data_IF_806176037132
#
_entry.id   IF_806176037132
#
_cell.length_a   1.000
_cell.length_b   1.000
_cell.length_c   1.000
_cell.angle_alpha   90.00
_cell.angle_beta   90.00
_cell.angle_gamma   90.00
#
_symmetry.space_group_name_H-M   'P 1'
#
loop_
_entity.id
_entity.type
_entity.pdbx_description
1 polymer ?
#
# COMPACT_ATOMS: atom_id res chain seq x y z
N UNK A 1 20.12 -33.84 -47.08
CA UNK A 1 19.18 -34.23 -45.86
C UNK A 1 19.18 -33.38 -44.43
N UNK A 2 18.36 -32.94 -44.06
CA UNK A 2 18.10 -31.54 -43.06
C UNK A 2 17.82 -32.71 -41.79
N UNK A 3 18.95 -32.11 -40.94
CA UNK A 3 19.22 -32.07 -39.34
C UNK A 3 17.49 -31.50 -38.63
N UNK A 4 17.29 -32.61 -38.10
CA UNK A 4 15.93 -32.11 -37.60
C UNK A 4 16.24 -31.79 -36.08
N UNK A 5 15.55 -30.68 -35.57
CA UNK A 5 15.85 -29.54 -34.46
C UNK A 5 14.46 -30.19 -33.51
N UNK A 6 15.18 -31.03 -32.64
CA UNK A 6 14.33 -31.56 -31.51
C UNK A 6 13.90 -30.59 -30.83
N UNK A 7 12.33 -31.15 -30.93
CA UNK A 7 11.51 -30.15 -29.81
C UNK A 7 11.91 -30.14 -28.06
N UNK A 8 12.33 -29.45 -27.78
CA UNK A 8 12.46 -29.31 -26.07
C UNK A 8 11.17 -29.78 -25.47
N UNK A 9 10.67 -30.76 -25.08
CA UNK A 9 9.41 -30.48 -23.65
C UNK A 9 9.32 -29.51 -23.03
N UNK A 10 8.78 -28.90 -22.99
CA UNK A 10 8.11 -27.85 -21.65
C UNK A 10 7.67 -28.90 -20.46
N UNK A 11 8.71 -28.56 -19.48
CA UNK A 11 7.95 -28.96 -18.18
C UNK A 11 7.05 -28.19 -18.23
N UNK A 12 5.55 -28.16 -17.78
CA UNK A 12 4.89 -27.67 -17.02
C UNK A 12 5.03 -27.85 -15.59
N UNK A 13 6.00 -26.65 -15.03
CA UNK A 13 6.18 -26.36 -13.41
C UNK A 13 4.61 -25.64 -13.31
N UNK A 14 4.13 -26.40 -12.49
CA UNK A 14 2.41 -25.88 -12.39
C UNK A 14 2.21 -24.36 -12.04
N UNK A 15 1.63 -24.31 -12.94
CA UNK A 15 1.15 -22.52 -13.24
C UNK A 15 0.11 -21.89 -11.90
N UNK A 16 1.73 -21.05 -11.41
CA UNK A 16 1.19 -19.78 -10.51
C UNK A 16 1.02 -18.96 -11.35
N UNK A 17 -0.32 -18.85 -11.72
CA UNK A 17 -0.06 -17.72 -12.70
C UNK A 17 -0.42 -16.57 -11.65
N UNK A 18 0.68 -16.24 -10.88
CA UNK A 18 0.31 -14.56 -9.99
C UNK A 18 0.29 -13.57 -11.14
N UNK A 19 -1.06 -13.18 -10.69
CA UNK A 19 -2.07 -12.09 -11.64
C UNK A 19 -1.03 -11.06 -11.19
N UNK A 20 -0.43 -10.19 -11.78
CA UNK A 20 -0.12 -8.92 -11.26
C UNK A 20 -0.76 -8.24 -10.82
N UNK A 21 -0.63 -8.00 -9.48
CA UNK A 21 -1.58 -7.10 -8.54
C UNK A 21 -0.66 -5.47 -9.21
N UNK A 22 -1.75 -4.79 -9.82
CA UNK A 22 -1.05 -3.57 -9.60
C UNK A 22 -1.89 -2.63 -8.49
N UNK A 23 -1.36 -1.85 -7.52
CA UNK A 23 -1.22 -0.69 -6.55
C UNK A 23 -1.77 0.06 -7.18
N UNK A 24 -2.75 0.96 -7.08
CA UNK A 24 -2.72 2.61 -7.43
C UNK A 24 -3.66 3.01 -6.69
N UNK A 25 -2.37 4.18 -5.86
CA UNK A 25 -2.70 4.66 -5.16
C UNK A 25 -2.42 5.93 -4.67
N UNK A 26 -3.49 6.78 -4.23
CA UNK A 26 -2.78 8.59 -3.87
C UNK A 26 -2.43 8.63 -2.63
N UNK A 27 -1.98 9.63 -2.43
CA UNK A 27 -1.08 9.88 -0.79
C UNK A 27 -1.66 11.14 -0.48
N UNK A 28 -2.05 12.03 0.84
CA UNK A 28 -2.35 13.41 1.10
C UNK A 28 -1.95 13.30 2.76
N UNK A 29 -1.55 14.62 2.38
CA UNK A 29 -1.34 15.15 4.25
C UNK A 29 -2.81 15.18 4.40
N UNK A 30 -2.80 15.67 5.81
CA UNK A 30 -4.28 16.19 6.15
C UNK A 30 -4.28 17.98 6.96
N UNK A 31 -5.11 18.35 6.37
CA UNK A 31 -5.50 19.46 7.87
C UNK A 31 -5.98 19.53 9.36
N UNK A 32 -6.85 18.47 9.09
CA UNK A 32 -7.63 18.10 10.47
C UNK A 32 -7.71 16.74 10.30
N UNK A 33 -7.96 16.00 11.19
CA UNK A 33 -8.68 14.70 11.54
C UNK A 33 -9.94 15.09 11.43
N UNK A 34 -11.06 13.64 10.64
CA UNK A 34 -12.67 13.73 10.55
C UNK A 34 -13.14 13.75 11.66
N UNK A 35 -14.61 13.96 11.72
CA UNK A 35 -15.65 14.21 13.03
C UNK A 35 -15.24 12.75 13.14
N UNK A 36 -15.98 11.84 14.22
CA UNK A 36 -16.76 10.60 14.36
C UNK A 36 -15.31 9.56 13.75
N UNK A 37 -14.27 9.62 14.28
CA UNK A 37 -13.17 8.82 13.67
C UNK A 37 -13.61 7.55 14.54
N UNK A 38 -13.74 7.20 15.74
CA UNK A 38 -13.96 6.59 16.67
C UNK A 38 -15.40 5.55 16.29
N UNK A 39 -16.09 5.54 15.08
CA UNK A 39 -16.30 4.84 14.69
C UNK A 39 -16.63 4.28 13.45
N UNK A 40 -15.28 4.38 13.09
CA UNK A 40 -14.41 3.43 11.69
C UNK A 40 -14.05 2.52 12.21
N UNK A 41 -13.80 1.46 11.36
CA UNK A 41 -12.75 0.44 11.62
C UNK A 41 -11.11 0.65 11.87
N UNK A 42 -10.80 0.07 12.99
CA UNK A 42 -9.24 0.76 13.10
C UNK A 42 -8.29 -0.80 13.42
N UNK A 43 -7.23 -0.42 12.51
CA UNK A 43 -6.24 -1.58 12.77
C UNK A 43 -5.42 -1.39 13.42
N UNK A 44 -4.71 -1.96 14.25
CA UNK A 44 -3.09 -1.37 14.62
C UNK A 44 -2.32 -2.30 13.90
N UNK A 45 -1.15 -1.49 13.41
CA UNK A 45 -0.30 -1.94 12.37
C UNK A 45 0.85 -1.90 13.10
N UNK A 46 1.86 -2.65 12.78
CA UNK A 46 3.50 -2.90 12.68
C UNK A 46 4.40 -3.05 11.57
N UNK A 47 4.75 -2.57 10.77
CA UNK A 47 5.49 -2.96 9.54
C UNK A 47 7.35 -2.96 9.59
N UNK A 48 8.08 -3.51 8.98
CA UNK A 48 9.26 -3.55 8.87
C UNK A 48 9.94 -3.49 7.61
N UNK A 49 11.25 -2.93 7.36
CA UNK A 49 11.45 -3.14 6.28
C UNK A 49 12.79 -4.66 6.07
N UNK A 50 12.82 -5.53 5.24
CA UNK A 50 14.22 -6.11 5.35
C UNK A 50 14.80 -5.75 3.67
N UNK A 51 14.33 -4.88 2.59
CA UNK A 51 14.82 -3.80 2.19
C UNK A 51 14.16 -2.99 1.65
N UNK A 52 14.33 -1.78 0.63
CA UNK A 52 13.87 -0.68 0.71
C UNK A 52 13.40 -0.55 -1.19
N UNK A 53 14.62 -1.16 -1.51
CA UNK A 53 14.57 -1.38 -3.41
C UNK A 53 15.52 -2.30 -3.60
N UNK A 54 14.24 -3.47 -4.31
CA UNK A 54 13.11 -3.37 -4.61
C UNK A 54 12.10 -3.37 -2.80
N UNK A 55 11.24 -2.84 -2.95
CA UNK A 55 10.54 -3.13 -1.24
C UNK A 55 10.32 -4.84 -0.89
N UNK A 56 10.72 -5.38 0.11
CA UNK A 56 10.41 -6.28 0.94
C UNK A 56 9.86 -6.30 1.98
N UNK A 57 9.20 -6.11 2.63
CA UNK A 57 8.31 -5.78 3.55
C UNK A 57 7.56 -6.62 4.54
N UNK A 58 7.78 -6.51 5.41
CA UNK A 58 6.45 -7.47 6.74
C UNK A 58 5.56 -6.56 7.83
N UNK A 59 4.67 -7.04 7.90
CA UNK A 59 3.51 -6.27 8.49
C UNK A 59 2.66 -7.12 9.30
N UNK A 60 2.53 -6.82 10.81
CA UNK A 60 1.76 -7.41 11.46
C UNK A 60 0.01 -6.43 11.12
N UNK A 61 -1.37 -7.01 11.05
CA UNK A 61 -2.20 -5.71 11.25
C UNK A 61 -3.21 -6.70 11.94
N UNK A 62 -3.42 -6.38 13.49
CA UNK A 62 -4.22 -6.93 14.50
C UNK A 62 -3.31 -8.41 14.34
N UNK A 63 -4.19 -9.17 13.95
CA UNK A 63 -3.82 -10.85 13.99
C UNK A 63 -3.28 -11.53 13.07
N UNK A 64 -3.11 -10.68 11.94
CA UNK A 64 -2.67 -10.94 10.41
C UNK A 64 -1.31 -10.54 10.27
N UNK A 65 -0.71 -11.56 9.46
CA UNK A 65 0.76 -11.81 9.01
C UNK A 65 1.47 -11.57 7.58
N UNK A 66 2.06 -10.73 6.94
CA UNK A 66 1.95 -10.54 5.75
C UNK A 66 3.82 -10.46 5.28
N UNK A 67 4.45 -11.02 4.08
CA UNK A 67 5.53 -10.83 3.87
C UNK A 67 4.88 -9.98 2.18
N UNK A 68 4.89 -8.54 1.99
CA UNK A 68 4.65 -7.93 1.00
C UNK A 68 5.94 -7.87 0.22
N UNK A 69 5.98 -7.83 -1.47
CA UNK A 69 7.08 -7.46 -2.24
C UNK A 69 6.45 -6.50 -2.99
N UNK A 70 7.07 -5.07 -3.35
CA UNK A 70 6.39 -4.08 -3.91
C UNK A 70 7.60 -3.87 -5.31
N UNK A 71 7.15 -3.56 -6.65
CA UNK A 71 8.40 -3.43 -7.74
C UNK A 71 8.28 -1.64 -7.19
N UNK A 72 9.33 -1.50 -8.70
CA UNK A 72 9.20 0.25 -9.00
C UNK A 72 8.32 1.00 -9.10
N UNK A 73 8.07 2.38 -8.81
CA UNK A 73 6.83 3.07 -9.15
C UNK A 73 6.63 3.86 -7.53
N UNK A 74 5.99 4.87 -7.98
CA UNK A 74 5.74 5.89 -7.45
C UNK A 74 3.45 5.49 -7.13
N UNK A 75 2.84 6.00 -7.90
CA UNK A 75 1.10 5.93 -8.13
C UNK A 75 0.69 4.45 -8.07
N UNK A 76 1.61 4.17 -9.26
CA UNK A 76 1.16 2.33 -9.58
C UNK A 76 2.74 1.73 -9.47
N UNK A 77 2.46 0.38 -8.66
CA UNK A 77 3.71 -0.57 -8.66
C UNK A 77 2.90 -2.20 -8.30
N UNK A 78 3.71 -2.92 -8.77
CA UNK A 78 3.38 -3.98 -8.88
C UNK A 78 3.49 -4.84 -7.59
N UNK A 79 2.36 -5.35 -6.59
CA UNK A 79 2.40 -6.01 -5.48
C UNK A 79 2.53 -7.26 -5.14
N UNK A 80 2.77 -7.60 -4.79
CA UNK A 80 2.97 -9.46 -4.33
C UNK A 80 2.82 -9.64 -2.83
N UNK A 81 1.53 -9.88 -1.82
CA UNK A 81 1.19 -10.73 -0.52
C UNK A 81 1.08 -11.64 -0.53
N UNK A 82 1.96 -12.71 0.70
CA UNK A 82 2.26 -13.67 0.96
C UNK A 82 2.29 -13.68 2.40
N UNK A 83 1.19 -14.63 2.90
CA UNK A 83 0.91 -15.06 4.19
C UNK A 83 2.03 -15.29 4.88
N UNK A 84 2.07 -14.69 6.16
CA UNK A 84 2.96 -15.66 7.42
C UNK A 84 1.81 -15.76 8.41
N UNK A 85 2.70 -16.35 9.47
CA UNK A 85 2.54 -17.00 10.55
C UNK A 85 3.19 -16.06 11.49
N UNK A 86 2.62 -15.98 12.49
CA UNK A 86 3.22 -14.75 13.65
C UNK A 86 4.79 -15.55 14.06
N UNK A 87 5.46 -16.87 13.96
CA UNK A 87 6.61 -17.75 14.17
C UNK A 87 7.60 -16.76 12.70
N UNK A 88 7.60 -16.56 11.74
CA UNK A 88 7.81 -16.29 10.63
C UNK A 88 7.90 -14.66 10.88
N UNK A 89 7.14 -14.45 11.05
CA UNK A 89 7.12 -12.79 11.44
C UNK A 89 7.90 -12.01 12.16
N UNK A 90 7.88 -12.44 13.46
CA UNK A 90 8.79 -12.32 14.69
C UNK A 90 10.14 -12.74 14.45
N UNK A 91 10.50 -13.35 13.78
CA UNK A 91 11.99 -14.08 13.10
C UNK A 91 12.26 -13.06 12.08
N UNK A 92 11.05 -13.13 11.00
CA UNK A 92 12.00 -11.57 9.98
C UNK A 92 11.96 -10.33 10.44
N UNK A 93 11.08 -10.21 11.48
CA UNK A 93 11.42 -8.69 12.49
C UNK A 93 13.03 -8.56 12.80
N UNK A 94 13.38 -9.46 12.97
CA UNK A 94 14.83 -9.56 13.51
C UNK A 94 15.93 -9.09 12.45
N UNK A 95 15.27 -9.47 11.55
CA UNK A 95 16.11 -9.17 10.08
C UNK A 95 15.97 -7.87 9.67
N UNK A 96 15.07 -6.99 10.10
CA UNK A 96 14.67 -6.23 9.79
C UNK A 96 16.00 -5.05 9.48
N UNK A 97 16.02 -4.19 8.74
CA UNK A 97 16.44 -2.74 8.55
C UNK A 97 15.85 -1.75 8.66
N UNK A 98 16.41 -0.38 9.69
CA UNK A 98 15.83 0.89 10.00
C UNK A 98 14.76 0.82 11.06
N UNK A 99 14.35 1.74 10.92
CA UNK A 99 13.31 1.94 12.54
C UNK A 99 11.89 1.24 12.00
N UNK A 100 11.46 0.13 12.94
CA UNK A 100 9.71 -0.23 12.79
C UNK A 100 8.63 1.07 12.73
N UNK A 101 7.56 0.67 11.70
CA UNK A 101 6.87 1.81 11.76
C UNK A 101 5.93 1.02 12.17
N UNK A 102 4.86 1.96 13.10
CA UNK A 102 3.82 1.38 14.33
C UNK A 102 2.83 2.72 14.09
N UNK A 103 1.45 2.19 13.69
CA UNK A 103 0.53 3.62 13.31
C UNK A 103 -0.85 2.80 13.31
N UNK A 104 -1.72 3.77 13.36
CA UNK A 104 -3.22 2.79 13.80
C UNK A 104 -3.76 3.29 12.35
N UNK A 105 -4.62 2.15 11.54
CA UNK A 105 -4.92 2.92 10.55
C UNK A 105 -6.78 2.55 10.32
N UNK A 106 -7.34 3.59 10.16
CA UNK A 106 -8.93 3.57 9.76
C UNK A 106 -9.18 3.80 8.35
N UNK A 107 -10.18 3.01 8.40
CA UNK A 107 -10.85 2.77 7.18
C UNK A 107 -12.40 3.13 7.10
N UNK A 108 -12.19 4.06 5.95
CA UNK A 108 -13.18 5.36 6.14
C UNK A 108 -13.84 5.31 4.70
N UNK A 109 -15.22 4.89 4.50
CA UNK A 109 -15.21 4.78 3.37
C UNK A 109 -15.52 5.61 2.96
N UNK A 110 -15.44 6.08 1.70
CA UNK A 110 -15.63 7.51 0.96
C UNK A 110 -16.86 7.58 0.26
N UNK A 111 -18.40 8.33 0.80
CA UNK A 111 -19.61 8.18 0.36
C UNK A 111 -19.23 9.60 -0.63
N UNK A 112 -20.00 9.12 -1.49
CA UNK A 112 -19.99 10.42 -2.93
C UNK A 112 -18.89 10.83 -3.04
N UNK A 113 -17.83 10.07 -3.62
CA UNK A 113 -16.50 10.62 -4.05
C UNK A 113 -17.03 11.57 -4.90
N UNK A 114 -16.16 12.64 -5.24
CA UNK A 114 -16.19 13.48 -6.15
C UNK A 114 -15.10 13.61 -7.51
N UNK A 115 -15.47 13.61 -8.40
CA UNK A 115 -14.33 13.74 -9.52
C UNK A 115 -14.40 15.06 -10.72
N UNK A 116 -13.33 15.29 -11.59
CA UNK A 116 -13.12 16.35 -12.39
C UNK A 116 -14.29 15.99 -13.47
N UNK A 117 -15.33 16.87 -13.54
CA UNK A 117 -16.16 17.52 -14.53
C UNK A 117 -16.29 16.53 -15.79
N UNK A 118 -14.90 15.98 -15.99
CA UNK A 118 -15.48 15.02 -17.74
C UNK A 118 -14.90 13.81 -17.14
N UNK A 119 -15.47 13.14 -15.96
CA UNK A 119 -15.16 11.62 -15.99
C UNK A 119 -16.63 11.26 -15.00
N UNK A 120 -16.81 10.11 -15.43
CA UNK A 120 -17.87 9.30 -15.41
C UNK A 120 -17.66 8.39 -14.51
N UNK A 121 -17.73 8.19 -13.21
CA UNK A 121 -17.54 6.97 -12.40
C UNK A 121 -18.33 5.54 -12.62
N UNK A 122 -17.92 4.69 -12.61
CA UNK A 122 -18.99 3.66 -12.52
C UNK A 122 -19.46 3.13 -11.21
N UNK A 123 -20.79 2.97 -11.54
CA UNK A 123 -22.33 2.72 -10.47
C UNK A 123 -21.68 1.96 -9.10
N UNK A 124 -20.29 1.07 -9.80
CA UNK A 124 -19.91 -0.14 -8.89
C UNK A 124 -19.12 0.45 -7.87
N UNK A 125 -18.41 1.48 -7.95
CA UNK A 125 -17.04 2.11 -7.57
C UNK A 125 -17.57 2.89 -6.49
N UNK A 126 -16.14 2.01 -5.28
CA UNK A 126 -16.40 1.41 -4.01
C UNK A 126 -14.82 2.18 -3.73
N UNK A 127 -14.42 3.02 -2.78
CA UNK A 127 -13.25 4.05 -2.54
C UNK A 127 -13.41 3.46 -0.64
N UNK A 128 -12.28 4.00 -0.19
CA UNK A 128 -11.67 3.87 0.71
C UNK A 128 -10.74 5.02 1.13
N UNK A 129 -10.72 5.55 2.27
CA UNK A 129 -9.70 6.37 2.72
C UNK A 129 -9.45 5.26 4.03
N UNK A 130 -8.20 5.21 3.68
CA UNK A 130 -7.29 4.50 4.39
C UNK A 130 -6.38 5.95 5.70
N UNK A 131 -6.46 6.02 6.66
CA UNK A 131 -5.77 7.12 7.24
C UNK A 131 -5.18 6.60 8.32
N UNK A 132 -3.76 6.74 7.95
CA UNK A 132 -2.62 6.07 9.16
C UNK A 132 -2.07 7.60 10.00
N UNK A 133 -2.63 7.20 10.71
CA UNK A 133 -2.00 8.10 12.58
C UNK A 133 -0.61 7.55 12.95
N UNK A 134 0.55 7.87 13.01
CA UNK A 134 1.37 7.61 13.08
C UNK A 134 2.02 7.59 14.66
N UNK A 135 2.18 6.59 15.17
CA UNK A 135 3.00 6.41 16.28
C UNK A 135 4.73 6.80 16.60
N UNK A 136 5.02 7.05 17.96
CA UNK A 136 6.42 7.54 17.75
C UNK A 136 7.45 6.43 17.45
N UNK A 137 8.52 6.68 16.78
CA UNK A 137 9.28 8.36 16.81
C UNK A 137 8.49 8.78 15.73
N UNK A 138 7.58 8.56 14.70
CA UNK A 138 7.02 8.99 13.32
C UNK A 138 5.93 10.60 13.40
N UNK A 139 5.11 10.23 15.34
CA UNK A 139 4.20 11.20 15.19
C UNK A 139 4.59 12.59 15.59
N UNK A 140 3.77 13.59 15.01
CA UNK A 140 2.81 13.45 14.66
C UNK A 140 2.49 13.39 13.22
N UNK A 141 2.87 12.72 12.61
CA UNK A 141 2.53 12.39 10.96
C UNK A 141 1.45 11.68 10.95
N UNK A 142 0.29 12.04 10.25
CA UNK A 142 -0.91 11.49 9.53
C UNK A 142 -0.98 11.42 8.28
N UNK A 143 -1.51 10.67 7.82
CA UNK A 143 -1.67 10.70 5.73
C UNK A 143 -2.66 9.33 5.33
N UNK A 144 -3.32 10.22 4.66
CA UNK A 144 -4.35 9.63 3.85
C UNK A 144 -4.10 9.19 2.40
N UNK A 145 -4.32 7.36 2.35
CA UNK A 145 -4.31 6.65 1.50
C UNK A 145 -5.46 6.49 0.59
N UNK A 146 -5.60 6.55 -0.86
CA UNK A 146 -6.75 6.24 -1.30
C UNK A 146 -6.43 5.76 -2.62
N UNK A 147 -6.94 4.25 -2.44
CA UNK A 147 -7.00 3.41 -4.08
C UNK A 147 -7.51 3.22 -5.13
N UNK A 148 -7.06 3.22 -5.72
CA UNK A 148 -8.10 3.30 -7.12
C UNK A 148 -7.77 1.87 -7.95
N UNK A 149 -9.45 1.51 -8.88
CA UNK A 149 -9.14 0.64 -9.92
C UNK A 149 -8.36 1.00 -10.75
N UNK A 150 -8.52 2.26 -11.00
CA UNK A 150 -7.14 2.42 -12.29
C UNK A 150 -6.84 3.84 -11.98
N UNK A 151 -5.58 4.00 -12.87
CA UNK A 151 -5.05 5.43 -13.48
C UNK A 151 -6.17 6.57 -13.53
N UNK A 152 -6.63 6.56 -14.57
CA UNK A 152 -8.03 7.49 -15.02
C UNK A 152 -8.44 7.78 -13.61
N UNK A 153 -9.20 6.87 -12.49
CA UNK A 153 -10.25 7.21 -12.03
C UNK A 153 -9.10 8.16 -10.62
N UNK A 154 -7.76 7.53 -10.64
CA UNK A 154 -7.26 8.07 -9.57
C UNK A 154 -6.79 9.88 -9.92
N UNK A 155 -6.31 9.74 -11.72
CA UNK A 155 -5.96 11.32 -11.91
C UNK A 155 -7.55 12.18 -11.83
N UNK A 156 -8.54 11.48 -11.91
CA UNK A 156 -9.91 12.39 -11.93
C UNK A 156 -10.12 12.70 -10.59
N UNK A 157 -9.91 12.30 -9.36
CA UNK A 157 -10.17 12.10 -8.49
C UNK A 157 -9.92 13.71 -7.45
N UNK A 158 -10.92 14.15 -7.05
CA UNK A 158 -10.86 15.30 -5.98
C UNK A 158 -10.87 15.00 -4.77
N UNK A 159 -9.96 15.31 -4.11
CA UNK A 159 -9.78 15.27 -2.59
C UNK A 159 -10.85 15.71 -1.88
N UNK A 160 -11.10 15.52 -0.36
CA UNK A 160 -12.09 15.77 0.10
C UNK A 160 -11.30 17.04 0.76
N UNK A 161 -12.26 18.41 1.31
CA UNK A 161 -12.00 19.39 1.64
C UNK A 161 -10.58 19.20 3.07
N UNK A 162 -10.80 18.71 3.92
CA UNK A 162 -10.32 18.24 5.13
C UNK A 162 -8.84 17.88 4.82
N UNK A 163 -8.11 17.16 3.38
CA UNK A 163 -7.08 16.93 3.12
C UNK A 163 -6.52 17.74 2.68
N UNK A 164 -5.05 18.16 2.90
CA UNK A 164 -3.81 19.27 2.28
C UNK A 164 -3.40 18.91 0.84
N UNK A 165 -1.66 18.65 1.22
CA UNK A 165 -0.88 18.28 0.01
C UNK A 165 -1.26 16.92 -0.61
N UNK A 166 -1.30 17.18 -1.74
CA UNK A 166 -1.14 15.62 -2.35
C UNK A 166 0.22 15.11 -2.71
N UNK A 167 0.83 14.23 -1.96
CA UNK A 167 1.97 13.80 -1.35
C UNK A 167 2.57 12.25 -2.56
N UNK A 168 1.48 12.34 -3.23
CA UNK A 168 1.49 10.73 -4.14
C UNK A 168 2.84 10.77 -4.60
N UNK A 169 3.38 11.86 -5.45
CA UNK A 169 5.20 11.48 -5.87
C UNK A 169 6.09 12.14 -5.18
N UNK A 170 5.61 12.04 -3.71
CA UNK A 170 6.85 12.67 -2.92
C UNK A 170 7.19 11.53 -2.13
N UNK A 171 8.76 10.51 -2.73
CA UNK A 171 8.91 9.38 -1.67
C UNK A 171 8.96 9.83 -0.48
N UNK A 172 9.66 11.03 0.29
CA UNK A 172 9.46 11.18 1.61
C UNK A 172 8.58 10.99 2.10
N UNK A 173 7.17 11.13 1.76
CA UNK A 173 5.98 10.13 2.15
C UNK A 173 6.10 8.59 2.20
N UNK A 174 6.80 7.70 1.26
CA UNK A 174 6.54 6.46 1.40
C UNK A 174 7.24 5.46 2.78
N UNK A 175 6.03 4.61 3.38
CA UNK A 175 6.93 3.85 4.48
C UNK A 175 7.79 3.49 4.31
N UNK A 176 8.79 3.30 2.95
CA UNK A 176 9.87 2.69 3.16
C UNK A 176 11.02 3.38 3.18
N UNK A 177 10.68 5.00 3.06
CA UNK A 177 11.55 6.16 3.24
C UNK A 177 11.37 6.85 4.48
N UNK A 178 10.51 6.52 5.17
CA UNK A 178 9.75 6.71 6.72
C UNK A 178 11.01 5.79 7.34
N UNK A 179 11.31 4.31 7.32
CA UNK A 179 11.50 3.89 7.71
C UNK A 179 13.46 3.82 7.96
N UNK A 180 14.25 4.29 6.96
CA UNK A 180 14.69 4.90 6.95
C UNK A 180 15.49 6.10 8.11
N UNK A 181 14.58 7.20 8.27
CA UNK A 181 14.93 8.14 8.95
C UNK A 181 15.37 7.24 10.69
N UNK A 182 16.24 8.38 10.67
CA UNK A 182 17.26 8.01 12.35
C UNK A 182 16.46 9.38 13.24
N UNK A 183 16.88 8.95 14.33
CA UNK A 183 15.50 9.43 15.18
C UNK A 183 16.59 9.78 16.33
#
# INVERSE_FOLDING_TARGET
MPIRAGIMSDKIYGGFSAMEHFEIEKKYTIKRLPEGLEHYPCKQIEQAYLNTDPVVRIRKSDDSYTLTYKGSGLMVRAEYNLPLNEDAYLHLRTKADGTVISKKRYVIPLENPQFSDNFEPSDELMLNIELDIFEPPFAPLIIAEVEFPDEQTANAFVPPIWFDADVTHDSGYHNSSLSERQF
#
